data_IF_575289014851
#
_entry.id   IF_575289014851
#
_cell.length_a   1.000
_cell.length_b   1.000
_cell.length_c   1.000
_cell.angle_alpha   90.00
_cell.angle_beta   90.00
_cell.angle_gamma   90.00
#
_symmetry.space_group_name_H-M   'P 1'
#
loop_
_entity.id
_entity.type
_entity.pdbx_description
1 polymer ?
#
# COMPACT_ATOMS: atom_id res chain seq x y z
N UNK A 1 -12.79 -18.74 -25.75
CA UNK A 1 -13.33 -19.00 -24.60
C UNK A 1 -12.42 -17.58 -24.04
N UNK A 2 -13.32 -16.87 -23.28
CA UNK A 2 -12.57 -15.32 -23.03
C UNK A 2 -12.17 -15.37 -22.03
N UNK A 3 -10.41 -14.81 -22.07
CA UNK A 3 -10.32 -15.32 -20.57
C UNK A 3 -10.12 -13.99 -19.69
N UNK A 4 -11.34 -14.43 -18.50
CA UNK A 4 -11.45 -13.56 -17.53
C UNK A 4 -10.61 -12.96 -16.88
N UNK A 5 -10.20 -11.57 -17.26
CA UNK A 5 -8.97 -11.40 -16.43
C UNK A 5 -9.30 -10.37 -15.36
N UNK A 6 -9.37 -11.51 -14.17
CA UNK A 6 -9.47 -10.88 -12.81
C UNK A 6 -8.13 -9.70 -12.69
N UNK A 7 -9.12 -8.23 -12.26
CA UNK A 7 -8.61 -7.40 -12.22
C UNK A 7 -8.13 -7.22 -10.81
N UNK A 8 -6.67 -6.55 -10.57
CA UNK A 8 -6.28 -6.53 -9.01
C UNK A 8 -4.93 -7.34 -8.93
N UNK A 9 -4.53 -7.82 -7.52
CA UNK A 9 -3.61 -8.55 -7.10
C UNK A 9 -2.12 -7.49 -6.58
N UNK A 10 -1.25 -8.38 -5.75
CA UNK A 10 -0.31 -7.92 -5.69
C UNK A 10 0.61 -7.01 -6.50
N UNK A 11 0.97 -6.15 -6.39
CA UNK A 11 2.03 -5.17 -6.82
C UNK A 11 3.51 -5.35 -7.26
N UNK A 12 3.88 -5.91 -8.94
CA UNK A 12 5.34 -5.78 -8.84
C UNK A 12 5.95 -4.78 -9.32
N UNK A 13 7.36 -5.30 -8.78
CA UNK A 13 8.40 -3.76 -9.26
C UNK A 13 7.92 -3.08 -10.82
N UNK A 14 8.46 -4.16 -11.95
CA UNK A 14 7.72 -3.66 -12.97
C UNK A 14 6.72 -2.91 -13.00
N UNK A 15 5.59 -3.37 -12.37
CA UNK A 15 4.17 -2.76 -12.62
C UNK A 15 4.82 -1.08 -11.86
N UNK A 16 5.36 -1.36 -11.16
CA UNK A 16 5.59 0.41 -10.14
C UNK A 16 6.44 1.14 -11.12
N UNK A 17 7.25 0.47 -11.52
CA UNK A 17 8.43 1.47 -12.64
C UNK A 17 7.49 1.75 -13.78
N UNK A 18 6.95 1.08 -14.29
CA UNK A 18 5.88 1.65 -15.47
C UNK A 18 5.34 2.35 -15.04
N UNK A 19 4.45 2.36 -13.66
CA UNK A 19 3.19 3.18 -13.28
C UNK A 19 4.16 4.74 -13.13
N UNK A 20 5.12 5.01 -12.23
CA UNK A 20 6.37 5.95 -12.01
C UNK A 20 6.26 6.64 -13.43
N UNK A 21 7.11 5.77 -14.60
CA UNK A 21 7.31 6.53 -16.18
C UNK A 21 5.95 7.49 -17.16
N UNK A 22 4.75 6.02 -16.92
CA UNK A 22 3.40 6.86 -16.80
C UNK A 22 3.12 7.65 -16.85
N UNK A 23 3.01 8.55 -15.16
CA UNK A 23 3.14 9.43 -14.68
C UNK A 23 3.89 10.37 -14.79
N UNK A 24 5.14 10.16 -15.10
CA UNK A 24 6.30 11.06 -15.32
C UNK A 24 5.28 12.20 -16.94
N UNK A 25 5.10 11.01 -17.88
CA UNK A 25 4.86 11.05 -19.16
C UNK A 25 3.42 11.80 -19.65
N UNK A 26 2.11 11.41 -18.41
CA UNK A 26 1.03 11.51 -18.52
C UNK A 26 0.29 12.34 -17.58
N UNK A 27 1.30 12.59 -16.62
CA UNK A 27 0.76 13.04 -15.17
C UNK A 27 -0.23 12.44 -14.10
N UNK A 28 -1.05 12.97 -13.46
CA UNK A 28 -1.73 12.96 -11.96
C UNK A 28 -3.02 13.02 -12.74
N UNK A 29 -3.64 13.08 -13.17
CA UNK A 29 -4.90 13.43 -13.87
C UNK A 29 -5.27 12.20 -15.09
N UNK A 30 -4.44 11.79 -16.21
CA UNK A 30 -4.82 10.92 -17.16
C UNK A 30 -5.12 9.28 -16.34
N UNK A 31 -5.34 9.01 -15.39
CA UNK A 31 -5.20 7.60 -14.88
C UNK A 31 -5.60 6.43 -15.96
N UNK A 32 -6.51 6.67 -16.31
CA UNK A 32 -7.33 5.78 -17.61
C UNK A 32 -6.11 5.47 -18.53
N UNK A 33 -5.03 6.35 -18.95
CA UNK A 33 -4.25 6.09 -20.09
C UNK A 33 -3.00 5.54 -19.15
N UNK A 34 -2.28 6.15 -18.03
CA UNK A 34 -1.61 5.02 -17.44
C UNK A 34 -1.99 3.74 -17.25
N UNK A 35 -3.03 3.15 -16.77
CA UNK A 35 -3.63 2.04 -16.57
C UNK A 35 -3.68 1.10 -17.76
N UNK A 36 -3.35 2.13 -18.99
CA UNK A 36 -3.84 1.46 -20.18
C UNK A 36 -2.66 0.53 -20.45
N UNK A 37 -1.34 1.10 -19.57
CA UNK A 37 0.09 0.71 -19.98
C UNK A 37 -0.11 -1.09 -18.64
N UNK A 38 -0.60 -1.00 -18.28
CA UNK A 38 -0.79 -2.16 -17.12
C UNK A 38 -2.10 -3.45 -17.45
N UNK A 39 -1.68 -4.17 -17.73
CA UNK A 39 -2.92 -5.32 -18.08
C UNK A 39 -3.92 -5.69 -16.86
N UNK A 40 -3.03 -5.91 -15.67
CA UNK A 40 -4.40 -6.16 -14.65
C UNK A 40 -4.46 -5.29 -13.50
N UNK A 41 -4.33 -4.12 -14.06
CA UNK A 41 -4.67 -2.88 -12.91
C UNK A 41 -5.47 -2.21 -13.58
N UNK A 42 -6.61 -1.62 -12.95
CA UNK A 42 -7.32 0.02 -12.84
C UNK A 42 -7.29 1.30 -13.02
N UNK A 43 -7.48 1.90 -13.37
CA UNK A 43 -7.05 3.82 -13.17
C UNK A 43 -7.52 3.68 -11.48
N UNK A 44 -8.15 3.11 -11.01
CA UNK A 44 -8.62 3.01 -9.91
C UNK A 44 -7.11 2.50 -8.54
N UNK A 45 -7.36 1.37 -9.03
CA UNK A 45 -5.91 0.74 -8.60
C UNK A 45 -4.78 1.85 -9.03
N UNK A 46 -4.03 1.76 -9.50
CA UNK A 46 -2.77 3.16 -10.02
C UNK A 46 -3.06 4.36 -9.31
N UNK A 47 -3.80 4.77 -9.36
CA UNK A 47 -4.17 6.03 -8.69
C UNK A 47 -4.13 5.85 -7.10
N UNK A 48 -4.97 4.61 -7.01
CA UNK A 48 -4.35 4.24 -5.16
C UNK A 48 -3.09 3.91 -4.92
N UNK A 49 -2.44 3.36 -5.67
CA UNK A 49 -0.97 2.86 -5.92
C UNK A 49 0.43 4.11 -5.30
N UNK A 50 -0.32 4.96 -6.36
CA UNK A 50 0.48 6.20 -6.24
C UNK A 50 0.70 7.18 -4.89
N UNK A 51 -0.36 7.33 -4.75
CA UNK A 51 -1.06 8.24 -3.27
C UNK A 51 -0.15 7.42 -2.29
N UNK A 52 -0.81 6.00 -2.29
CA UNK A 52 -0.22 5.33 -0.70
C UNK A 52 0.74 4.55 -0.71
N UNK A 53 1.52 4.79 -1.95
CA UNK A 53 2.95 4.46 -1.86
C UNK A 53 4.08 4.51 -2.92
N UNK A 54 3.43 5.43 -4.00
CA UNK A 54 4.82 5.44 -5.20
C UNK A 54 4.80 7.19 -4.75
N UNK A 55 3.81 8.06 -4.29
CA UNK A 55 4.29 9.29 -4.59
C UNK A 55 5.63 9.51 -3.41
N UNK A 56 6.44 10.65 -3.72
CA UNK A 56 7.84 10.97 -2.99
C UNK A 56 7.55 11.65 -1.99
N UNK A 57 6.40 11.71 -1.39
CA UNK A 57 5.94 12.91 -0.60
C UNK A 57 5.77 11.60 0.78
N UNK A 58 5.08 10.74 0.20
CA UNK A 58 4.98 9.44 1.31
C UNK A 58 5.91 8.95 1.95
N UNK A 59 6.39 9.15 2.91
CA UNK A 59 7.04 9.05 3.98
C UNK A 59 7.00 7.58 4.62
N UNK A 60 8.27 6.49 3.86
CA UNK A 60 8.47 5.45 4.83
C UNK A 60 9.46 4.78 5.67
N UNK A 61 9.55 6.00 6.15
CA UNK A 61 10.78 5.66 7.18
C UNK A 61 9.91 5.88 8.99
N UNK A 62 10.85 5.50 9.66
CA UNK A 62 10.54 5.24 11.01
C UNK A 62 9.28 6.00 12.15
N UNK A 63 8.32 5.94 12.39
CA UNK A 63 7.65 7.44 13.36
C UNK A 63 8.18 8.11 14.23
N UNK A 64 8.53 9.01 14.37
CA UNK A 64 8.91 9.75 15.53
C UNK A 64 8.28 9.68 16.45
N UNK A 65 9.23 10.15 17.91
CA UNK A 65 8.13 9.97 18.99
C UNK A 65 6.66 11.72 18.99
N UNK A 66 7.22 12.60 18.18
CA UNK A 66 6.45 13.81 18.10
C UNK A 66 5.49 13.20 16.86
N UNK A 67 5.60 12.58 15.99
CA UNK A 67 4.10 12.20 15.04
C UNK A 67 3.40 11.35 15.97
N UNK A 68 3.83 10.19 16.68
CA UNK A 68 3.07 9.39 17.28
C UNK A 68 1.94 9.89 18.31
N UNK A 69 2.63 11.09 19.01
CA UNK A 69 2.21 11.90 20.01
C UNK A 69 1.10 13.12 19.64
N UNK A 70 1.26 13.41 18.27
CA UNK A 70 -0.33 14.41 17.20
C UNK A 70 -0.59 13.19 16.74
N UNK A 71 -0.40 11.66 16.61
CA UNK A 71 -1.48 10.57 16.45
C UNK A 71 -2.48 10.48 16.86
N UNK A 72 -2.51 10.01 18.39
CA UNK A 72 -2.67 9.90 19.32
C UNK A 72 -3.66 10.64 19.42
N UNK A 73 -3.47 12.19 19.53
CA UNK A 73 -3.74 13.29 20.44
C UNK A 73 -5.26 13.79 19.30
N UNK A 74 -4.75 13.58 18.07
CA UNK A 74 -5.81 13.11 16.67
C UNK A 74 -6.44 12.71 16.66
N UNK A 75 -6.72 11.40 17.17
CA UNK A 75 -6.97 9.66 16.78
C UNK A 75 -8.45 10.43 18.18
N UNK A 76 -7.96 11.04 19.30
CA UNK A 76 -9.05 11.11 20.42
C UNK A 76 -9.41 12.21 20.14
N UNK A 77 -9.25 12.99 19.71
CA UNK A 77 -10.54 14.31 19.02
C UNK A 77 -11.43 13.75 17.81
N UNK A 78 -10.38 13.17 16.77
CA UNK A 78 -11.42 12.74 15.39
C UNK A 78 -11.13 11.30 15.72
N UNK A 79 -12.29 10.41 16.30
CA UNK A 79 -12.53 9.05 15.80
C UNK A 79 -12.51 8.73 14.42
N UNK A 80 -11.72 7.27 14.33
CA UNK A 80 -11.68 6.76 13.08
C UNK A 80 -11.77 7.51 11.59
N UNK A 81 -11.52 9.54 11.96
CA UNK A 81 -11.43 9.85 10.99
C UNK A 81 -9.55 10.25 10.25
N UNK A 82 -9.67 8.82 9.73
CA UNK A 82 -7.91 8.53 8.99
C UNK A 82 -7.71 9.65 8.21
N UNK A 83 -8.68 9.43 6.86
CA UNK A 83 -8.50 10.64 5.85
C UNK A 83 -8.29 12.15 6.03
N UNK A 84 -8.89 12.65 7.35
CA UNK A 84 -8.44 14.18 8.03
C UNK A 84 -7.12 13.61 8.98
N UNK A 85 -7.11 13.24 9.40
CA UNK A 85 -5.65 12.67 10.35
C UNK A 85 -4.71 12.68 9.75
N UNK A 86 -4.44 11.75 8.26
CA UNK A 86 -3.11 11.87 7.91
C UNK A 86 -2.31 12.79 7.45
N UNK A 87 -3.37 13.39 6.42
CA UNK A 87 -2.40 14.83 6.48
C UNK A 87 -1.89 15.73 6.94
N UNK A 88 -2.75 15.90 8.42
CA UNK A 88 -2.24 16.66 9.31
C UNK A 88 -1.48 15.95 10.01
N UNK A 89 -1.18 14.23 10.60
CA UNK A 89 0.53 14.32 10.66
C UNK A 89 1.28 14.09 9.86
N UNK A 90 1.35 13.89 8.47
CA UNK A 90 2.07 13.80 7.45
C UNK A 90 2.40 12.55 6.75
N UNK A 91 1.50 11.77 6.90
CA UNK A 91 1.40 10.08 6.98
C UNK A 91 0.29 9.78 5.91
N UNK A 92 0.52 8.63 5.44
CA UNK A 92 -1.00 8.33 4.26
C UNK A 92 -1.89 7.81 5.67
N UNK A 93 -3.11 7.86 5.29
CA UNK A 93 -4.79 7.21 6.29
C UNK A 93 -4.08 6.42 7.01
N UNK A 94 -4.04 4.87 5.93
CA UNK A 94 -3.22 4.18 5.82
C UNK A 94 -2.25 3.58 6.86
N UNK A 95 -1.37 4.16 6.54
CA UNK A 95 -0.58 4.52 7.37
C UNK A 95 -0.34 4.55 9.36
N UNK A 96 -1.38 5.76 9.10
CA UNK A 96 -1.58 5.96 10.23
C UNK A 96 -2.82 5.13 11.06
N UNK A 97 -3.41 4.91 10.37
CA UNK A 97 -4.51 3.82 11.02
C UNK A 97 -3.50 2.49 11.72
N UNK A 98 -2.99 1.73 11.08
CA UNK A 98 -1.74 1.28 11.46
C UNK A 98 -1.46 1.03 12.29
N UNK A 99 -0.29 1.98 12.96
CA UNK A 99 0.51 2.57 12.97
C UNK A 99 -0.35 2.94 14.63
N UNK A 100 -1.82 3.15 14.70
CA UNK A 100 -2.46 3.41 16.02
C UNK A 100 -3.08 2.38 16.43
N UNK A 101 -3.51 1.41 15.40
CA UNK A 101 -3.89 0.24 15.83
C UNK A 101 -2.36 -0.85 16.89
N UNK A 102 -1.58 -0.74 16.07
CA UNK A 102 0.02 -1.06 16.62
C UNK A 102 0.01 -0.27 18.40
N UNK A 103 0.53 0.43 18.06
CA UNK A 103 0.27 1.97 19.80
C UNK A 103 -0.68 1.14 20.53
N UNK A 104 -1.88 0.68 20.05
CA UNK A 104 -3.02 0.77 21.42
C UNK A 104 -2.95 -1.11 21.96
N UNK A 105 -1.88 -1.72 20.45
CA UNK A 105 -1.76 -3.56 21.05
C UNK A 105 -0.73 -3.50 21.84
N UNK A 106 0.63 -2.65 21.78
CA UNK A 106 1.61 -2.46 22.55
C UNK A 106 1.27 -1.68 23.98
N UNK A 107 0.69 -1.08 23.89
CA UNK A 107 0.14 -0.46 25.33
C UNK A 107 -1.20 -1.81 26.43
N UNK A 108 -1.67 -2.33 25.25
CA UNK A 108 -2.72 -3.59 26.00
C UNK A 108 -1.76 -4.40 26.61
N UNK A 109 -0.88 -5.11 25.83
CA UNK A 109 0.38 -5.90 26.35
C UNK A 109 1.42 -5.54 27.56
N UNK A 110 1.83 -3.69 27.78
CA UNK A 110 2.40 -3.46 28.54
C UNK A 110 1.64 -3.77 29.77
N UNK A 111 0.64 -3.20 30.20
CA UNK A 111 -0.56 -3.52 31.01
C UNK A 111 -0.67 -4.63 30.92
N UNK A 112 -0.78 -5.69 30.83
CA UNK A 112 -0.97 -7.28 31.31
C UNK A 112 0.34 -7.90 31.91
N UNK A 113 1.70 -7.20 31.97
CA UNK A 113 2.57 -7.73 32.92
C UNK A 113 3.66 -9.07 32.14
N UNK A 114 3.25 -9.32 31.24
CA UNK A 114 4.34 -10.36 30.26
C UNK A 114 5.28 -9.22 29.86
N UNK A 115 6.40 -10.05 30.59
CA UNK A 115 7.89 -9.34 30.75
C UNK A 115 8.51 -10.69 29.66
N UNK A 116 9.21 -10.18 28.45
CA UNK A 116 10.16 -10.91 27.80
C UNK A 116 9.57 -12.39 26.80
N UNK A 117 10.19 -12.01 25.46
CA UNK A 117 10.09 -12.99 24.29
C UNK A 117 8.57 -13.21 23.60
N UNK A 118 7.85 -12.63 22.28
CA UNK A 118 6.71 -13.18 22.19
C UNK A 118 7.41 -12.55 20.13
N UNK A 119 8.21 -13.78 19.87
CA UNK A 119 8.57 -14.23 18.40
C UNK A 119 6.93 -14.94 18.16
N UNK A 120 5.76 -14.53 17.50
CA UNK A 120 4.58 -15.19 17.03
C UNK A 120 3.74 -15.44 18.30
N UNK A 121 2.84 -14.23 19.00
CA UNK A 121 1.42 -14.40 19.17
C UNK A 121 0.78 -13.88 18.57
N UNK A 122 0.23 -14.41 17.78
CA UNK A 122 -1.07 -14.46 17.14
C UNK A 122 -1.95 -13.23 17.23
N UNK A 123 -1.77 -12.11 16.73
CA UNK A 123 -3.03 -11.37 16.30
C UNK A 123 -3.41 -11.54 15.58
N UNK A 124 -5.37 -11.10 16.67
CA UNK A 124 -6.44 -11.39 16.56
C UNK A 124 -6.96 -9.87 15.24
N UNK A 125 -6.37 -9.45 15.50
CA UNK A 125 -6.57 -8.09 14.60
C UNK A 125 -5.88 -7.73 13.04
N UNK A 126 -4.61 -8.13 13.22
CA UNK A 126 -4.19 -8.56 11.91
C UNK A 126 -3.48 -9.67 11.46
N UNK A 127 -5.00 -10.54 12.01
CA UNK A 127 -4.57 -11.88 11.31
C UNK A 127 -4.19 -11.97 10.09
N UNK A 128 -2.95 -12.50 9.78
CA UNK A 128 -2.38 -12.84 8.29
C UNK A 128 -3.72 -13.80 7.77
N UNK A 129 -3.79 -13.29 6.43
CA UNK A 129 -4.44 -13.32 5.52
C UNK A 129 -4.71 -15.00 5.10
N UNK A 130 -6.27 -15.25 5.46
CA UNK A 130 -6.72 -16.48 5.68
C UNK A 130 -6.11 -17.43 4.42
N UNK A 131 -5.62 -18.14 4.50
CA UNK A 131 -5.64 -19.33 2.71
C UNK A 131 -6.92 -18.53 2.16
N UNK A 132 -6.69 -18.42 0.97
CA UNK A 132 -7.82 -17.93 -0.07
C UNK A 132 -8.00 -16.43 0.33
N UNK A 133 -8.05 -16.03 1.27
CA UNK A 133 -8.81 -14.43 0.93
C UNK A 133 -7.52 -13.58 0.83
N UNK A 134 -8.28 -12.31 0.22
CA UNK A 134 -7.31 -11.53 -1.04
C UNK A 134 -7.76 -10.11 0.13
N UNK A 135 -6.04 -9.43 0.12
CA UNK A 135 -5.77 -8.97 0.25
C UNK A 135 -6.83 -7.09 -0.23
N UNK A 136 -7.37 -6.53 0.95
CA UNK A 136 -8.15 -5.42 0.62
C UNK A 136 -7.40 -4.28 0.15
N UNK A 137 -6.33 -3.97 0.87
CA UNK A 137 -5.54 -3.18 0.14
C UNK A 137 -3.77 -2.82 -0.29
N UNK A 138 -3.97 -3.87 -1.37
CA UNK A 138 -2.78 -4.35 -1.63
C UNK A 138 -1.70 -2.80 -2.20
N UNK A 139 -2.44 -1.35 -2.60
CA UNK A 139 -2.00 -0.73 -2.97
C UNK A 139 -1.02 0.01 -1.86
N UNK A 140 -1.13 -0.58 -0.65
CA UNK A 140 -0.72 0.17 0.85
C UNK A 140 1.05 -0.53 0.80
N UNK A 141 1.11 -1.80 0.14
CA UNK A 141 2.09 -2.98 0.75
C UNK A 141 3.05 -2.56 -0.45
N UNK A 142 4.48 -3.51 -0.03
CA UNK A 142 5.57 -2.76 -0.79
C UNK A 142 5.64 -4.23 -2.28
N UNK A 143 6.11 -3.93 -3.08
CA UNK A 143 6.01 -4.20 -4.15
C UNK A 143 6.33 -5.38 -4.53
N UNK A 144 5.99 -7.03 -4.82
CA UNK A 144 7.23 -7.67 -4.93
C UNK A 144 8.24 -7.73 -6.05
N UNK A 145 9.45 -8.22 -5.52
CA UNK A 145 10.80 -8.62 -7.01
C UNK A 145 9.47 -9.57 -8.36
N UNK A 146 10.46 -8.80 -9.49
CA UNK A 146 10.09 -9.80 -10.67
C UNK A 146 10.46 -11.11 -10.46
N UNK A 147 9.66 -12.31 -11.17
CA UNK A 147 10.79 -13.35 -11.17
C UNK A 147 11.61 -13.64 -12.20
N UNK A 148 12.66 -14.38 -12.22
CA UNK A 148 13.90 -14.18 -12.91
C UNK A 148 13.27 -14.74 -14.31
N UNK A 149 12.43 -16.00 -14.51
CA UNK A 149 11.42 -15.74 -15.57
C UNK A 149 10.20 -15.39 -15.90
N UNK A 150 10.10 -14.33 -16.39
CA UNK A 150 9.01 -14.26 -16.54
C UNK A 150 8.16 -14.01 -17.10
N UNK A 151 7.28 -14.10 -16.99
CA UNK A 151 5.45 -14.60 -18.78
C UNK A 151 5.47 -13.70 -19.75
N UNK A 152 5.20 -14.36 -20.86
CA UNK A 152 4.81 -13.57 -21.85
C UNK A 152 4.00 -12.68 -21.64
N UNK A 153 3.03 -12.51 -20.50
CA UNK A 153 1.99 -11.23 -20.56
C UNK A 153 3.06 -10.48 -19.91
N UNK A 154 4.02 -10.25 -19.00
CA UNK A 154 4.81 -9.45 -18.46
C UNK A 154 5.71 -9.13 -19.80
N UNK A 155 6.49 -10.14 -20.40
CA UNK A 155 7.13 -9.19 -21.02
C UNK A 155 6.75 -8.42 -22.62
N UNK A 156 5.30 -8.74 -22.60
CA UNK A 156 4.19 -8.26 -23.87
C UNK A 156 4.38 -6.87 -23.23
N UNK A 157 4.04 -6.88 -22.06
CA UNK A 157 3.85 -5.42 -21.06
C UNK A 157 4.53 -4.30 -21.17
N UNK A 158 6.26 -4.89 -20.96
CA UNK A 158 7.33 -4.31 -20.61
C UNK A 158 7.48 -3.31 -21.76
N UNK A 159 7.18 -4.37 -23.23
CA UNK A 159 7.45 -3.90 -24.43
C UNK A 159 6.52 -2.94 -25.02
N UNK A 160 5.37 -3.08 -24.47
CA UNK A 160 4.25 -1.95 -25.11
C UNK A 160 4.63 -0.74 -23.76
N UNK A 161 4.98 -0.82 -23.10
CA UNK A 161 5.46 0.15 -22.13
C UNK A 161 6.83 0.98 -22.52
N UNK A 162 7.41 0.23 -23.39
CA UNK A 162 8.81 1.16 -23.63
C UNK A 162 8.30 1.47 -25.36
N UNK A 163 7.11 1.08 -26.00
CA UNK A 163 7.02 1.50 -27.26
C UNK A 163 6.14 3.23 -26.84
N UNK A 164 5.64 2.94 -25.75
CA UNK A 164 4.45 4.10 -25.59
C UNK A 164 4.90 5.28 -24.71
N UNK A 165 5.94 4.64 -24.25
CA UNK A 165 6.77 5.88 -23.26
C UNK A 165 7.90 6.74 -23.44
#
# INVERSE_FOLDING_TARGET
MVRAFIKGGVWKNSEDEILKAAIQKYGKQQWARVASLLNRKTAKQCKARWHEWLDPSVRKVEWSREEEEKLLHLAKLMPAQWKTVGPLVGRTATQCQEHYEKLLDEAAAKSSGEDGTTEGTSDVRHQPLRVGQIDSHPESKPARPDPIDMDEDEIEMLQEARARL
#
